data_IF_453423970860
#
_entry.id   IF_453423970860
#
_cell.length_a   1.000
_cell.length_b   1.000
_cell.length_c   1.000
_cell.angle_alpha   90.00
_cell.angle_beta   90.00
_cell.angle_gamma   90.00
#
_symmetry.space_group_name_H-M   'P 1'
#
loop_
_entity.id
_entity.type
_entity.pdbx_description
1 polymer ?
#
# COMPACT_ATOMS: atom_id res chain seq x y z
N UNK A 1 -8.27 17.70 8.99
CA UNK A 1 -8.40 16.40 9.34
C UNK A 1 -7.89 15.69 8.09
N UNK A 2 -6.59 15.07 8.38
CA UNK A 2 -5.88 14.74 6.79
C UNK A 2 -6.57 13.14 6.81
N UNK A 3 -6.87 13.66 5.83
CA UNK A 3 -7.45 12.34 4.80
C UNK A 3 -6.38 11.86 3.84
N UNK A 4 -5.53 10.11 4.04
CA UNK A 4 -5.19 9.60 3.35
C UNK A 4 -6.53 8.22 3.16
N UNK A 5 -6.08 8.00 1.94
CA UNK A 5 -6.64 7.38 0.93
C UNK A 5 -5.77 6.19 0.82
N UNK A 6 -6.24 4.52 0.96
CA UNK A 6 -5.20 3.81 1.01
C UNK A 6 -6.40 3.20 -0.03
N UNK A 7 -5.56 2.74 -1.70
CA UNK A 7 -6.18 1.85 -2.79
C UNK A 7 -5.04 0.84 -3.04
N UNK A 8 -5.64 -0.49 -2.32
CA UNK A 8 -4.72 -1.62 -1.95
C UNK A 8 -5.22 -2.54 -2.92
N UNK A 9 -3.88 -2.90 -3.82
CA UNK A 9 -4.54 -4.04 -4.85
C UNK A 9 -3.68 -5.26 -4.47
N UNK A 10 -3.66 -5.97 -4.23
CA UNK A 10 -3.32 -7.27 -4.39
C UNK A 10 -3.45 -8.01 -6.09
N UNK A 11 -2.27 -8.32 -6.40
CA UNK A 11 -2.26 -9.13 -7.31
C UNK A 11 -1.29 -10.60 -7.05
N UNK A 12 -0.98 -11.00 -5.53
CA UNK A 12 -0.43 -11.95 -5.59
C UNK A 12 -1.27 -13.32 -5.78
N UNK A 13 -0.88 -14.55 -5.59
CA UNK A 13 -1.74 -15.41 -5.83
C UNK A 13 -1.35 -16.61 -4.29
N UNK A 14 -0.68 -15.94 -3.49
CA UNK A 14 0.06 -16.08 -2.25
C UNK A 14 -0.02 -14.71 -1.21
N UNK A 15 -0.96 -14.68 -0.05
CA UNK A 15 -1.67 -13.74 0.66
C UNK A 15 -1.07 -14.15 1.85
N UNK A 16 -0.52 -14.71 2.21
CA UNK A 16 0.62 -15.81 3.37
C UNK A 16 1.64 -14.75 3.48
N UNK A 17 1.52 -14.42 4.82
CA UNK A 17 2.75 -13.23 5.65
C UNK A 17 2.70 -11.73 5.06
N UNK A 18 1.38 -10.90 3.67
CA UNK A 18 1.78 -10.20 3.64
C UNK A 18 1.23 -8.93 4.49
N UNK A 19 1.60 -7.85 4.82
CA UNK A 19 0.55 -7.30 5.27
C UNK A 19 -0.82 -6.30 4.65
N UNK A 20 -2.09 -6.79 5.77
CA UNK A 20 -3.02 -6.46 5.53
C UNK A 20 -3.55 -4.84 5.04
N UNK A 21 -4.79 -4.41 4.29
CA UNK A 21 -4.89 -3.10 4.18
C UNK A 21 -4.50 -2.33 5.56
N UNK A 22 -4.81 -2.56 7.02
CA UNK A 22 -4.87 -1.92 8.20
C UNK A 22 -3.20 -1.68 8.60
N UNK A 23 -2.64 -2.13 8.14
CA UNK A 23 -0.96 -2.12 8.58
C UNK A 23 -0.24 -0.77 7.21
N UNK A 24 -0.78 -1.09 6.17
CA UNK A 24 -0.74 0.30 5.06
C UNK A 24 -1.41 1.49 5.50
N UNK A 25 -2.54 1.28 5.54
CA UNK A 25 -3.13 2.15 5.89
C UNK A 25 -2.32 3.26 7.54
N UNK A 26 -1.98 2.27 8.21
CA UNK A 26 -1.62 2.79 9.65
C UNK A 26 0.34 3.63 9.55
N UNK A 27 0.65 3.07 8.24
CA UNK A 27 1.95 3.56 7.83
C UNK A 27 2.07 4.66 7.00
N UNK A 28 0.68 4.79 5.99
CA UNK A 28 0.27 5.68 5.12
C UNK A 28 -0.13 7.24 6.02
N UNK A 29 -0.86 6.98 7.64
CA UNK A 29 -1.37 8.17 8.25
C UNK A 29 -0.47 8.48 8.89
N UNK A 30 0.59 7.56 9.65
CA UNK A 30 2.16 8.07 9.90
C UNK A 30 2.90 8.91 9.34
N UNK A 31 2.82 8.98 8.19
CA UNK A 31 3.74 9.62 7.58
C UNK A 31 3.41 10.48 5.97
N UNK A 32 2.20 10.40 5.50
CA UNK A 32 1.35 11.12 4.51
C UNK A 32 0.93 12.61 5.20
N UNK A 33 0.68 12.60 6.34
CA UNK A 33 0.18 13.90 7.00
C UNK A 33 1.59 14.94 7.50
N UNK A 34 2.57 14.31 7.47
CA UNK A 34 3.88 15.31 7.25
C UNK A 34 3.93 15.92 5.90
N UNK A 35 3.43 15.79 4.73
CA UNK A 35 3.94 16.21 3.49
C UNK A 35 2.46 16.84 2.68
N UNK A 36 1.11 15.98 3.25
CA UNK A 36 -0.04 16.49 2.34
C UNK A 36 -1.43 16.24 3.58
N UNK A 37 -1.89 17.10 3.78
CA UNK A 37 -3.59 17.26 4.49
C UNK A 37 -4.27 16.16 3.59
N UNK A 38 -4.45 15.94 2.70
CA UNK A 38 -5.38 15.03 2.01
C UNK A 38 -4.15 14.44 0.22
N UNK A 39 -4.08 12.77 0.64
CA UNK A 39 -3.31 12.26 0.01
C UNK A 39 -4.32 11.17 -0.49
N UNK A 40 -3.67 10.18 -1.52
CA UNK A 40 -4.25 9.07 -2.65
C UNK A 40 -3.34 8.65 -2.68
N UNK A 41 -2.95 7.15 -2.20
CA UNK A 41 -1.82 6.33 -2.53
C UNK A 41 -2.06 4.80 -2.54
N UNK A 42 -1.93 4.37 -3.86
CA UNK A 42 -1.96 3.11 -4.42
C UNK A 42 -0.98 2.31 -4.40
N UNK A 43 -1.22 1.09 -3.59
CA UNK A 43 0.13 -0.03 -3.62
C UNK A 43 -0.34 -0.82 -4.34
N UNK A 44 0.49 -1.38 -5.02
CA UNK A 44 0.19 -3.28 -5.80
C UNK A 44 1.26 -3.58 -5.48
N UNK A 45 0.68 -4.89 -4.46
CA UNK A 45 1.31 -6.08 -4.39
C UNK A 45 1.53 -7.22 -5.22
N UNK A 46 2.79 -7.40 -6.24
CA UNK A 46 2.61 -8.65 -6.96
C UNK A 46 3.84 -9.11 -6.65
N UNK A 47 3.85 -10.93 -6.85
CA UNK A 47 4.37 -11.44 -6.49
C UNK A 47 6.05 -12.06 -7.16
N UNK A 48 6.72 -12.33 -6.46
CA UNK A 48 8.21 -11.76 -7.29
C UNK A 48 8.59 -13.22 -8.47
N UNK A 49 7.01 -13.90 -8.82
CA UNK A 49 7.49 -14.69 -9.77
C UNK A 49 6.99 -13.83 -10.78
N UNK A 50 6.41 -12.40 -10.63
CA UNK A 50 6.71 -11.55 -11.99
C UNK A 50 7.68 -10.76 -11.92
N UNK A 51 8.87 -11.36 -11.29
CA UNK A 51 10.08 -10.34 -11.74
C UNK A 51 9.99 -9.96 -13.05
N UNK A 52 10.46 -8.47 -13.74
CA UNK A 52 10.28 -8.30 -14.98
C UNK A 52 12.25 -8.62 -15.64
N UNK A 53 11.49 -9.36 -16.28
CA UNK A 53 12.58 -9.98 -17.21
C UNK A 53 13.95 -9.04 -17.72
N UNK A 54 15.20 -9.37 -16.96
CA UNK A 54 15.91 -8.05 -17.42
C UNK A 54 16.16 -7.56 -18.99
#
# INVERSE_FOLDING_TARGET
>A
MSQVILDLQLACENHAGLPDEAQFQRWLDGVIPQFQEEAEVTIRLVDEAEKPRP
#
